data_IF_083154292650
#
_entry.id   IF_083154292650
#
_cell.length_a   1.000
_cell.length_b   1.000
_cell.length_c   1.000
_cell.angle_alpha   90.00
_cell.angle_beta   90.00
_cell.angle_gamma   90.00
#
_symmetry.space_group_name_H-M   'P 1'
#
loop_
_entity.id
_entity.type
_entity.pdbx_description
1 polymer ?
#
# COMPACT_ATOMS: atom_id res chain seq x y z
N UNK A 1 -13.20 -28.75 -4.29
CA UNK A 1 -13.40 -29.17 -5.82
C UNK A 1 -13.13 -28.03 -6.10
N UNK A 2 -13.10 -27.68 -7.20
CA UNK A 2 -12.33 -26.55 -7.96
C UNK A 2 -13.72 -26.16 -8.16
N UNK A 3 -14.21 -25.04 -7.84
CA UNK A 3 -16.17 -24.94 -8.25
C UNK A 3 -15.10 -23.80 -9.61
N UNK A 4 -16.05 -23.96 -11.13
CA UNK A 4 -16.42 -23.59 -12.22
C UNK A 4 -17.56 -22.81 -12.53
N UNK A 5 -17.75 -21.98 -12.80
CA UNK A 5 -19.26 -21.63 -14.04
C UNK A 5 -19.00 -21.09 -15.38
N UNK A 6 -19.41 -21.76 -15.66
CA UNK A 6 -20.44 -21.81 -17.04
C UNK A 6 -20.66 -20.46 -17.82
N UNK A 7 -19.68 -20.15 -19.07
CA UNK A 7 -20.42 -18.87 -19.86
C UNK A 7 -20.83 -19.21 -21.44
N UNK A 8 -21.83 -18.96 -21.27
CA UNK A 8 -21.87 -19.46 -22.98
C UNK A 8 -22.14 -17.96 -23.68
N UNK A 9 -21.54 -17.93 -24.70
CA UNK A 9 -21.13 -16.18 -25.52
C UNK A 9 -20.93 -16.79 -27.01
N UNK A 10 -22.39 -16.32 -27.75
CA UNK A 10 -22.59 -17.07 -29.23
C UNK A 10 -22.16 -18.42 -29.56
N UNK A 11 -23.16 -19.15 -28.65
CA UNK A 11 -23.14 -20.50 -28.64
C UNK A 11 -21.68 -21.42 -28.15
N UNK A 12 -20.54 -20.79 -28.23
CA UNK A 12 -19.71 -21.29 -27.52
C UNK A 12 -19.24 -21.10 -25.59
N UNK A 13 -19.67 -22.44 -25.29
CA UNK A 13 -19.61 -22.29 -23.64
C UNK A 13 -18.18 -22.50 -23.28
N UNK A 14 -17.72 -22.22 -22.46
CA UNK A 14 -16.34 -21.86 -21.25
C UNK A 14 -16.29 -21.88 -19.80
N UNK A 15 -15.88 -22.68 -19.72
CA UNK A 15 -15.71 -23.08 -18.20
C UNK A 15 -14.51 -22.07 -17.19
N UNK A 16 -15.13 -21.38 -16.45
CA UNK A 16 -13.91 -20.08 -15.86
C UNK A 16 -13.95 -20.99 -14.58
N UNK A 17 -12.64 -20.53 -13.77
CA UNK A 17 -12.63 -20.77 -12.72
C UNK A 17 -13.32 -20.03 -11.46
N UNK A 18 -13.72 -20.66 -10.52
CA UNK A 18 -14.03 -19.70 -9.22
C UNK A 18 -13.00 -19.66 -8.07
N UNK A 19 -12.43 -18.27 -7.82
CA UNK A 19 -10.75 -18.26 -6.77
C UNK A 19 -11.93 -18.21 -5.64
N UNK A 20 -11.75 -19.06 -4.23
CA UNK A 20 -12.30 -19.28 -3.26
C UNK A 20 -11.52 -18.42 -2.57
N UNK A 21 -12.27 -17.30 -1.63
CA UNK A 21 -11.25 -16.07 -0.90
C UNK A 21 -11.47 -17.04 0.67
N UNK A 22 -10.62 -16.53 1.35
CA UNK A 22 -10.12 -16.94 2.69
C UNK A 22 -11.34 -16.03 3.86
N UNK A 23 -11.40 -14.92 3.39
CA UNK A 23 -12.59 -14.09 4.13
C UNK A 23 -13.61 -13.32 2.90
N UNK A 24 -14.61 -12.99 2.99
CA UNK A 24 -15.22 -11.96 1.59
C UNK A 24 -15.88 -13.22 0.84
N UNK A 25 -16.08 -12.27 -0.68
CA UNK A 25 -16.53 -13.33 -1.65
C UNK A 25 -16.09 -14.00 -2.58
N UNK A 26 -16.57 -14.83 -3.33
CA UNK A 26 -15.89 -15.55 -4.04
C UNK A 26 -15.98 -15.08 -5.50
N UNK A 27 -14.88 -15.02 -6.09
CA UNK A 27 -14.76 -14.44 -7.67
C UNK A 27 -14.52 -15.57 -8.67
N UNK A 28 -15.00 -15.09 -10.26
CA UNK A 28 -14.70 -15.53 -10.89
C UNK A 28 -13.59 -15.34 -12.12
N UNK A 29 -12.63 -16.27 -12.61
CA UNK A 29 -11.53 -15.54 -12.93
C UNK A 29 -11.92 -15.26 -14.54
N UNK A 30 -12.17 -14.37 -14.81
CA UNK A 30 -12.00 -13.97 -15.92
C UNK A 30 -11.22 -13.71 -17.51
N UNK A 31 -10.30 -13.86 -16.86
CA UNK A 31 -9.02 -14.01 -17.63
C UNK A 31 -8.93 -14.28 -19.33
N UNK A 32 -9.09 -15.68 -19.17
CA UNK A 32 -9.35 -16.20 -20.07
C UNK A 32 -10.14 -16.01 -21.05
N UNK A 33 -11.70 -14.81 -20.80
CA UNK A 33 -12.23 -14.36 -21.85
C UNK A 33 -11.65 -13.75 -23.01
N UNK A 34 -10.37 -13.18 -22.62
CA UNK A 34 -9.75 -12.36 -23.58
C UNK A 34 -9.29 -13.16 -24.69
N UNK A 35 -9.08 -14.52 -24.73
CA UNK A 35 -8.17 -15.24 -25.80
C UNK A 35 -9.70 -15.64 -26.90
N UNK A 36 -10.98 -15.52 -26.21
CA UNK A 36 -11.74 -15.44 -26.53
C UNK A 36 -12.57 -13.93 -27.62
N UNK A 37 -11.77 -12.49 -27.57
CA UNK A 37 -11.94 -11.65 -27.82
C UNK A 37 -13.08 -10.97 -27.14
N UNK A 38 -13.29 -11.66 -25.95
CA UNK A 38 -14.67 -10.74 -25.17
C UNK A 38 -13.77 -10.41 -23.60
N UNK A 39 -14.52 -8.86 -23.62
CA UNK A 39 -14.22 -7.92 -22.18
C UNK A 39 -15.42 -7.97 -21.14
N UNK A 40 -14.70 -7.86 -20.26
CA UNK A 40 -15.90 -7.36 -19.43
C UNK A 40 -15.95 -5.92 -19.10
N UNK A 41 -17.17 -5.45 -18.62
CA UNK A 41 -17.49 -4.50 -18.29
C UNK A 41 -17.95 -3.48 -16.97
N UNK A 42 -17.53 -3.01 -15.90
CA UNK A 42 -17.52 -2.60 -15.19
C UNK A 42 -16.88 -0.80 -14.81
N UNK A 43 -17.09 -0.24 -15.21
CA UNK A 43 -16.84 1.03 -14.77
C UNK A 43 -16.65 1.37 -13.60
N UNK A 44 -16.79 1.37 -12.68
CA UNK A 44 -17.31 1.50 -11.26
C UNK A 44 -16.11 0.46 -10.34
N UNK A 45 -16.00 -0.64 -11.14
CA UNK A 45 -15.57 -1.70 -10.11
C UNK A 45 -16.17 -2.37 -9.01
N UNK A 46 -17.76 -2.62 -9.30
CA UNK A 46 -18.66 -2.58 -7.94
C UNK A 46 -18.88 -4.00 -8.18
N UNK A 47 -18.00 -4.90 -8.68
CA UNK A 47 -18.58 -6.38 -9.01
C UNK A 47 -17.08 -6.84 -9.44
N UNK A 48 -16.09 -6.45 -9.85
CA UNK A 48 -15.21 -6.75 -10.14
C UNK A 48 -13.96 -6.66 -9.01
N UNK A 49 -12.86 -7.97 -8.94
CA UNK A 49 -11.90 -7.91 -8.20
C UNK A 49 -10.56 -7.63 -9.27
N UNK A 50 -9.91 -6.39 -8.54
CA UNK A 50 -8.67 -5.98 -9.41
C UNK A 50 -7.74 -7.21 -9.25
N UNK A 51 -7.14 -7.56 -7.53
CA UNK A 51 -6.41 -8.63 -7.35
C UNK A 51 -6.94 -9.15 -6.23
N UNK A 52 -5.85 -9.79 -5.41
CA UNK A 52 -6.12 -10.28 -4.36
C UNK A 52 -5.46 -9.53 -3.22
N UNK A 53 -5.71 -9.89 -2.06
CA UNK A 53 -4.66 -9.00 -0.83
C UNK A 53 -4.78 -10.32 0.38
N UNK A 54 -3.70 -10.45 0.86
CA UNK A 54 -3.57 -11.22 1.92
C UNK A 54 -3.22 -10.54 3.53
N UNK A 55 -3.08 -8.97 2.61
CA UNK A 55 -2.96 -8.07 3.93
C UNK A 55 -4.14 -7.40 4.92
N UNK A 56 -5.09 -7.21 3.82
CA UNK A 56 -6.15 -6.96 4.44
C UNK A 56 -7.71 -6.93 4.10
N UNK A 57 -8.48 -7.01 5.02
CA UNK A 57 -10.01 -7.56 4.70
C UNK A 57 -11.21 -6.63 5.37
N UNK A 58 -11.68 -6.02 4.66
CA UNK A 58 -12.79 -4.92 5.04
C UNK A 58 -14.08 -5.52 4.62
N UNK A 59 -14.74 -5.45 5.41
CA UNK A 59 -16.46 -5.43 5.83
C UNK A 59 -16.93 -4.19 6.25
N UNK A 60 -17.45 -3.05 5.14
CA UNK A 60 -18.32 -1.80 5.47
C UNK A 60 -19.50 -1.89 6.34
N UNK A 61 -20.02 -2.89 5.69
CA UNK A 61 -21.75 -2.77 6.11
C UNK A 61 -21.82 -3.67 7.38
N UNK A 62 -20.51 -4.41 8.11
CA UNK A 62 -20.08 -5.33 9.42
C UNK A 62 -19.52 -4.05 9.97
N UNK A 63 -18.62 -3.36 9.55
CA UNK A 63 -18.08 -2.61 10.24
C UNK A 63 -16.62 -2.94 10.62
N UNK A 64 -16.22 -4.50 10.16
CA UNK A 64 -15.27 -5.22 10.11
C UNK A 64 -13.76 -4.71 9.43
N UNK A 65 -13.25 -4.69 9.83
CA UNK A 65 -11.21 -4.58 9.29
C UNK A 65 -10.46 -4.88 10.24
N UNK A 66 -9.79 -5.90 9.18
CA UNK A 66 -8.41 -6.69 9.62
C UNK A 66 -7.06 -6.49 9.04
N UNK A 67 -6.16 -6.57 9.55
CA UNK A 67 -4.50 -6.74 8.48
C UNK A 67 -4.35 -7.68 9.16
N UNK A 68 -4.04 -8.71 8.28
CA UNK A 68 -3.02 -10.20 7.78
C UNK A 68 -4.10 -10.82 9.04
N UNK A 69 -5.35 -10.58 9.11
CA UNK A 69 -6.48 -11.61 10.39
C UNK A 69 -6.28 -10.76 11.38
N UNK A 70 -5.85 -9.98 11.76
CA UNK A 70 -6.03 -9.17 13.24
C UNK A 70 -6.70 -8.07 13.19
N UNK A 71 -7.50 -7.80 14.20
CA UNK A 71 -8.88 -6.88 14.06
C UNK A 71 -8.57 -5.56 14.34
N UNK A 72 -8.37 -4.75 13.68
CA UNK A 72 -7.87 -3.60 14.14
C UNK A 72 -8.39 -2.52 15.38
N UNK A 73 -9.15 -2.94 16.00
CA UNK A 73 -9.25 -2.92 17.63
C UNK A 73 -8.46 -2.92 18.02
N UNK A 74 -7.46 -4.07 18.24
CA UNK A 74 -6.83 -5.13 18.80
C UNK A 74 -5.27 -4.24 18.57
N UNK A 75 -5.15 -3.90 17.08
CA UNK A 75 -4.30 -2.95 16.47
C UNK A 75 -3.91 -1.63 17.48
N UNK A 76 -5.42 -0.93 17.44
CA UNK A 76 -5.25 0.11 17.78
C UNK A 76 -4.95 0.61 19.18
N UNK A 77 -5.28 -0.53 19.63
CA UNK A 77 -5.43 -0.52 21.55
C UNK A 77 -3.66 -0.84 21.89
N UNK A 78 -3.42 -1.87 21.27
CA UNK A 78 -2.22 -3.26 21.70
C UNK A 78 -0.82 -2.34 21.02
N UNK A 79 -0.85 -1.61 19.91
CA UNK A 79 0.21 -1.81 19.53
C UNK A 79 0.67 -0.69 18.66
N UNK A 80 2.16 -0.05 18.74
CA UNK A 80 2.24 1.05 18.40
C UNK A 80 2.18 1.07 16.71
N UNK A 81 2.73 2.46 16.06
CA UNK A 81 2.82 2.75 14.87
C UNK A 81 3.80 1.61 14.13
N UNK A 82 5.16 1.78 14.66
CA UNK A 82 6.06 0.98 14.04
C UNK A 82 6.24 -0.76 14.16
N UNK A 83 5.11 -0.93 15.18
CA UNK A 83 5.08 -2.51 15.01
C UNK A 83 3.89 -2.66 13.83
N UNK A 84 2.85 -2.19 13.78
CA UNK A 84 1.54 -2.26 12.58
C UNK A 84 2.30 -2.03 11.14
N UNK A 85 3.47 -1.37 10.82
CA UNK A 85 4.52 -1.54 9.55
C UNK A 85 4.72 -2.26 9.74
N UNK A 86 5.54 -3.22 10.74
CA UNK A 86 5.87 -4.44 10.55
C UNK A 86 5.55 -5.78 10.19
N UNK A 87 4.21 -5.92 10.89
CA UNK A 87 3.28 -6.73 10.74
C UNK A 87 2.83 -6.55 9.22
N UNK A 88 2.01 -5.40 8.25
CA UNK A 88 2.39 -5.09 7.20
C UNK A 88 3.20 -5.45 6.31
N UNK A 89 4.36 -5.38 6.37
CA UNK A 89 5.54 -5.57 5.35
C UNK A 89 5.96 -6.89 5.61
N UNK A 90 5.60 -7.83 6.53
CA UNK A 90 5.95 -9.10 6.79
C UNK A 90 4.56 -10.36 7.45
N UNK A 91 3.72 -9.63 6.91
CA UNK A 91 2.41 -10.30 7.52
C UNK A 91 2.16 -11.06 9.36
N UNK A 92 3.56 -10.96 9.73
CA UNK A 92 2.89 -11.18 11.05
C UNK A 92 4.01 -9.90 12.11
N UNK A 93 2.80 -10.26 13.26
CA UNK A 93 3.80 -9.33 14.07
C UNK A 93 4.91 -9.56 14.68
N UNK A 94 5.70 -8.47 14.91
CA UNK A 94 7.19 -8.92 15.09
C UNK A 94 7.13 -9.26 16.96
N UNK A 95 8.76 -9.93 17.18
CA UNK A 95 8.77 -10.42 18.39
C UNK A 95 9.87 -9.17 18.82
N UNK A 96 9.60 -8.79 20.15
CA UNK A 96 10.53 -7.84 20.98
C UNK A 96 11.32 -7.76 20.21
N UNK A 97 12.23 -8.50 19.92
CA UNK A 97 13.93 -8.35 19.50
C UNK A 97 13.56 -7.88 18.09
N UNK A 98 12.89 -7.95 17.11
CA UNK A 98 12.69 -8.04 15.56
C UNK A 98 12.23 -6.50 15.76
N UNK A 99 11.37 -6.54 16.62
CA UNK A 99 10.88 -4.86 17.15
C UNK A 99 11.74 -3.89 17.31
N UNK A 100 12.46 -4.24 17.92
CA UNK A 100 13.68 -3.01 18.64
C UNK A 100 14.93 -3.22 17.33
N UNK A 101 14.94 -4.16 16.58
CA UNK A 101 15.88 -3.95 15.35
C UNK A 101 15.20 -2.96 14.09
N UNK A 102 13.81 -3.54 14.13
CA UNK A 102 12.80 -2.42 12.80
C UNK A 102 12.78 -0.93 13.28
N UNK A 103 12.74 -0.83 14.43
CA UNK A 103 13.00 0.45 14.78
C UNK A 103 14.25 1.73 14.95
N UNK A 104 15.52 0.52 15.21
CA UNK A 104 16.65 0.93 14.79
C UNK A 104 17.07 1.13 13.56
N UNK A 105 17.03 0.40 12.60
CA UNK A 105 16.72 0.15 10.79
C UNK A 105 15.97 1.34 10.40
N UNK A 106 14.58 1.46 10.82
CA UNK A 106 14.31 2.73 10.85
C UNK A 106 15.19 4.55 10.77
N UNK A 107 15.22 4.33 12.22
CA UNK A 107 16.05 4.98 12.77
C UNK A 107 17.34 5.35 11.90
N UNK A 108 17.69 4.40 11.42
CA UNK A 108 18.92 5.03 10.79
C UNK A 108 18.96 5.64 9.38
N UNK A 109 17.40 5.26 8.68
CA UNK A 109 17.24 5.40 7.53
C UNK A 109 16.60 7.45 8.03
N UNK A 110 16.25 7.88 9.15
CA UNK A 110 15.66 9.04 9.07
C UNK A 110 16.30 10.15 8.50
N UNK A 111 17.94 10.17 8.65
CA UNK A 111 19.02 11.63 8.16
C UNK A 111 17.91 11.69 6.91
N UNK A 112 18.24 12.76 6.43
CA UNK A 112 17.68 13.77 5.25
C UNK A 112 19.17 14.43 5.08
N UNK A 113 19.38 14.33 3.63
CA UNK A 113 20.50 15.08 3.06
C UNK A 113 19.83 16.77 3.12
N UNK A 114 20.71 18.02 3.83
CA UNK A 114 20.34 18.98 3.88
C UNK A 114 19.63 19.61 2.56
N UNK A 115 20.50 19.18 1.42
CA UNK A 115 20.55 19.41 0.14
C UNK A 115 18.83 19.16 -0.48
N UNK A 116 18.38 18.49 -0.08
CA UNK A 116 17.29 17.94 -0.26
C UNK A 116 15.88 18.61 0.51
N UNK A 117 16.39 19.49 1.45
CA UNK A 117 15.31 20.25 2.04
C UNK A 117 15.25 21.98 0.84
N UNK A 118 16.45 21.86 -0.01
CA UNK A 118 16.33 22.95 -0.41
C UNK A 118 15.04 22.64 -1.70
N UNK A 119 14.15 22.30 -1.80
CA UNK A 119 13.17 21.86 -2.64
C UNK A 119 11.85 22.39 -2.35
N UNK A 120 11.94 22.60 -1.19
CA UNK A 120 11.06 23.53 0.17
C UNK A 120 10.73 24.60 -0.01
N UNK A 121 12.13 25.44 -0.75
CA UNK A 121 12.51 26.75 -1.16
C UNK A 121 11.85 27.37 -2.43
N UNK A 122 11.23 26.13 -3.31
CA UNK A 122 10.50 26.41 -4.02
C UNK A 122 8.90 26.46 -4.21
N UNK A 123 8.54 26.26 -2.86
CA UNK A 123 7.07 26.47 -2.80
C UNK A 123 6.57 27.88 -2.55
N UNK A 124 5.76 28.62 -2.77
CA UNK A 124 5.15 29.31 -2.33
C UNK A 124 4.39 29.22 -0.60
N UNK A 125 4.20 30.49 -0.03
CA UNK A 125 3.82 30.18 1.58
C UNK A 125 1.96 29.60 1.65
N UNK A 126 1.50 29.83 0.42
CA UNK A 126 0.24 29.58 0.35
C UNK A 126 0.16 28.34 -0.49
N UNK A 127 1.22 27.73 -0.60
CA UNK A 127 1.03 26.05 -1.19
C UNK A 127 0.65 25.23 -0.12
N UNK A 128 -0.30 24.21 -0.70
CA UNK A 128 -0.76 23.13 -0.19
C UNK A 128 -0.14 22.21 0.47
N UNK A 129 -0.02 21.82 1.65
CA UNK A 129 1.21 20.85 2.54
C UNK A 129 1.15 19.45 1.31
N UNK A 130 0.07 19.03 1.15
CA UNK A 130 0.04 17.55 0.11
C UNK A 130 0.44 17.91 -0.71
N UNK A 131 0.58 19.12 -1.68
CA UNK A 131 1.39 19.16 -2.89
C UNK A 131 3.04 19.08 -2.67
N UNK A 132 3.36 20.23 -1.12
CA UNK A 132 4.67 20.18 -1.31
C UNK A 132 5.31 18.65 -0.72
N UNK A 133 4.80 17.65 -0.23
CA UNK A 133 4.51 16.25 -0.08
C UNK A 133 5.05 15.48 -0.98
N UNK A 134 4.07 15.48 -2.07
CA UNK A 134 3.76 14.78 -3.00
C UNK A 134 5.54 15.10 -4.22
N UNK A 135 5.47 16.37 -4.05
CA UNK A 135 6.78 16.70 -4.61
C UNK A 135 7.96 16.06 -3.93
N UNK A 136 8.29 16.53 -2.82
CA UNK A 136 9.19 15.40 -1.53
C UNK A 136 9.41 14.52 -2.09
N UNK A 137 8.60 13.54 -1.64
CA UNK A 137 8.19 12.04 -1.91
C UNK A 137 8.76 11.37 -3.39
N UNK A 138 7.88 12.67 -4.06
CA UNK A 138 8.80 12.58 -6.02
C UNK A 138 10.45 12.37 -6.25
N UNK A 139 10.63 13.50 -5.39
CA UNK A 139 12.15 13.84 -5.16
C UNK A 139 13.25 12.96 -4.61
N UNK A 140 12.02 11.76 -3.63
CA UNK A 140 13.31 10.92 -3.30
C UNK A 140 13.67 9.85 -3.85
N UNK A 141 13.04 9.50 -5.00
CA UNK A 141 13.94 8.88 -6.19
C UNK A 141 14.72 9.07 -6.78
N UNK A 142 15.21 10.59 -6.78
CA UNK A 142 16.63 11.14 -7.33
C UNK A 142 17.83 10.85 -6.44
N UNK A 143 17.29 10.48 -4.94
CA UNK A 143 18.40 10.25 -4.04
C UNK A 143 19.10 8.81 -3.97
N UNK A 144 18.04 7.65 -4.40
CA UNK A 144 17.54 6.08 -4.60
C UNK A 144 17.42 5.59 -5.81
N UNK A 145 17.75 6.27 -6.94
CA UNK A 145 17.73 5.78 -8.37
C UNK A 145 18.39 4.06 -8.26
N UNK A 146 18.83 4.18 -7.80
CA UNK A 146 20.03 3.07 -8.32
C UNK A 146 19.25 1.60 -6.96
N UNK A 147 18.40 2.02 -6.37
CA UNK A 147 17.55 0.92 -6.29
C UNK A 147 16.08 0.99 -6.16
N UNK A 148 14.93 1.05 -7.43
CA UNK A 148 13.85 1.64 -7.65
C UNK A 148 13.51 0.81 -8.27
N UNK A 149 13.99 -0.66 -8.70
CA UNK A 149 13.48 -2.19 -9.48
C UNK A 149 11.95 -2.60 -8.48
N UNK A 150 11.17 -2.41 -9.22
CA UNK A 150 9.80 -2.69 -8.69
C UNK A 150 9.54 -4.12 -8.45
N UNK A 151 10.51 -4.90 -9.44
CA UNK A 151 10.36 -6.50 -9.76
C UNK A 151 11.31 -6.70 -8.60
N UNK A 152 12.39 -5.98 -8.14
CA UNK A 152 13.37 -6.85 -6.77
C UNK A 152 12.72 -6.53 -5.25
N UNK A 153 12.10 -7.70 -5.23
CA UNK A 153 11.72 -7.47 -3.31
C UNK A 153 12.56 -6.82 -2.57
N UNK A 154 13.57 -7.00 -2.50
CA UNK A 154 14.68 -6.15 -1.37
C UNK A 154 14.71 -4.96 -2.03
N UNK A 155 14.64 -4.14 -3.38
CA UNK A 155 14.43 -2.84 -3.47
C UNK A 155 13.04 -2.29 -3.35
N UNK A 156 12.18 -2.96 -3.23
CA UNK A 156 10.73 -3.02 -2.98
C UNK A 156 10.49 -2.48 -1.25
N UNK A 157 11.35 -3.63 -0.71
CA UNK A 157 11.05 -3.36 1.08
C UNK A 157 12.14 -2.39 1.53
N UNK A 158 13.25 -2.05 0.94
CA UNK A 158 14.12 -0.94 1.05
C UNK A 158 13.04 -0.08 1.03
N UNK A 159 12.65 0.37 0.01
CA UNK A 159 11.49 2.08 -0.57
C UNK A 159 10.87 1.96 0.31
N UNK A 160 10.02 1.11 0.88
CA UNK A 160 9.07 1.12 2.18
C UNK A 160 9.48 1.45 3.38
N UNK A 161 10.82 0.88 3.80
CA UNK A 161 11.15 1.77 4.78
C UNK A 161 11.84 2.88 5.10
N UNK A 162 12.67 3.48 3.21
CA UNK A 162 12.77 4.73 3.47
C UNK A 162 11.83 5.53 3.29
N UNK A 163 10.42 5.24 3.13
CA UNK A 163 9.01 6.11 2.79
C UNK A 163 8.71 6.20 4.71
N UNK A 164 8.58 5.42 4.99
CA UNK A 164 8.36 5.13 6.63
C UNK A 164 9.08 6.17 7.43
N UNK A 165 10.99 6.22 7.31
CA UNK A 165 11.50 6.82 8.41
C UNK A 165 11.43 8.51 7.43
N UNK A 166 10.72 8.51 6.42
CA UNK A 166 11.31 9.76 6.27
C UNK A 166 10.26 10.67 5.82
N UNK A 167 8.83 10.15 5.57
CA UNK A 167 7.21 10.82 5.52
C UNK A 167 7.28 11.88 6.81
N UNK A 168 7.30 11.40 8.01
CA UNK A 168 7.22 11.88 9.36
C UNK A 168 8.25 13.36 9.33
N UNK A 169 9.07 13.13 8.84
CA UNK A 169 10.05 14.63 8.85
C UNK A 169 9.31 15.19 7.84
N UNK A 170 9.05 14.89 7.09
CA UNK A 170 9.03 16.04 5.90
C UNK A 170 7.45 16.50 5.87
N UNK A 171 6.67 15.73 6.72
CA UNK A 171 5.13 16.82 6.58
C UNK A 171 5.29 17.52 7.96
N UNK A 172 6.49 17.34 8.93
CA UNK A 172 6.94 18.49 9.71
C UNK A 172 7.26 19.69 8.74
N UNK A 173 8.16 19.43 8.05
CA UNK A 173 8.83 20.87 7.02
C UNK A 173 7.78 21.60 6.17
N UNK A 174 6.69 20.86 5.43
CA UNK A 174 5.85 21.06 4.56
C UNK A 174 4.80 21.98 5.72
N UNK A 175 4.32 21.00 6.75
CA UNK A 175 3.82 22.19 7.71
C UNK A 175 4.57 23.25 8.27
N UNK A 176 5.61 23.40 8.55
CA UNK A 176 6.33 24.67 8.63
C UNK A 176 6.65 25.89 7.91
N UNK A 177 6.96 25.41 6.30
CA UNK A 177 6.64 26.16 5.28
C UNK A 177 4.88 27.01 4.92
N UNK A 178 4.17 26.41 5.65
CA UNK A 178 2.82 26.48 5.22
C UNK A 178 2.48 27.26 6.75
N UNK A 179 2.96 27.57 7.82
CA UNK A 179 2.61 27.82 9.42
C UNK A 179 2.85 29.28 9.14
N UNK A 180 3.62 29.22 8.72
CA UNK A 180 4.52 30.74 8.78
C UNK A 180 4.06 32.26 8.77
N UNK A 181 2.76 31.66 8.64
CA UNK A 181 1.60 32.74 7.97
C UNK A 181 0.07 32.95 8.65
N UNK A 182 0.41 32.68 9.86
CA UNK A 182 -0.62 32.49 10.66
C UNK A 182 0.03 33.30 12.28
#
# INVERSE_FOLDING_TARGET
MKHTVQITIDGKTTDLPVLEATAGLDVVDVRSLISQGVYTYDPGFLSTAACDSTITYIDGDAGILTYCGYPIEQLADHSEHLEVCYLLLHSELPTAAQLRQFKSDITDRMPVDPQFAQIFNGFTQTSHPMSMLCAAVAGLASLFHEGLDIYNPDHRLESAMQLIAKIPTRSGWACRVSSVTL
#
